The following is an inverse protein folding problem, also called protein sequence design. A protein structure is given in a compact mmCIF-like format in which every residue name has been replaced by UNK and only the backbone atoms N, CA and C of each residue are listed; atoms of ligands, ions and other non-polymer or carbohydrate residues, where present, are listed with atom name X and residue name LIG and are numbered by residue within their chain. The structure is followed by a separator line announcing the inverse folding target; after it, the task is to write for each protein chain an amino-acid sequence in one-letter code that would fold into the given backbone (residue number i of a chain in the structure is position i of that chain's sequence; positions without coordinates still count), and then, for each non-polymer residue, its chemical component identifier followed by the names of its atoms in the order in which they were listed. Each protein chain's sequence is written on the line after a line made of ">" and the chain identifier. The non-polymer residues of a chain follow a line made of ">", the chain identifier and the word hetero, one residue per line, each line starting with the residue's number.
data_IF_667187809183
#
_entry.id   IF_667187809183
#
_cell.length_a   1.000
_cell.length_b   1.000
_cell.length_c   1.000
_cell.angle_alpha   90.00
_cell.angle_beta   90.00
_cell.angle_gamma   90.00
#
_symmetry.space_group_name_H-M   'P 1'
#
loop_
_entity.id
_entity.type
_entity.pdbx_description
1 polymer ?
#
# COMPACT_ATOMS: atom_id res chain seq x y z
N UNK A 1 -11.31 3.98 -0.49
CA UNK A 1 -11.98 2.70 -0.29
C UNK A 1 -12.00 1.59 -1.73
N UNK A 2 -10.79 1.03 -1.22
CA UNK A 2 -10.45 -0.34 -2.20
C UNK A 2 -11.73 -1.48 -1.59
N UNK A 3 -13.02 -1.45 -2.39
CA UNK A 3 -13.62 -2.20 -2.87
C UNK A 3 -13.18 -3.73 -2.98
N UNK A 4 -13.63 -4.54 -2.63
CA UNK A 4 -13.22 -6.47 -3.18
C UNK A 4 -12.76 -6.26 -3.87
N UNK A 5 -11.92 -5.31 -4.76
CA UNK A 5 -11.99 -6.06 -6.52
C UNK A 5 -11.37 -7.08 -6.24
N UNK A 6 -11.74 -8.29 -7.50
CA UNK A 6 -10.76 -9.54 -7.27
C UNK A 6 -9.75 -9.13 -7.78
N UNK A 7 -8.78 -10.19 -6.70
CA UNK A 7 -7.08 -10.05 -7.17
C UNK A 7 -6.92 -11.58 -7.01
N UNK A 8 -6.65 -11.47 -8.38
CA UNK A 8 -5.91 -12.78 -9.18
C UNK A 8 -4.63 -13.55 -8.09
N UNK A 9 -4.70 -13.82 -7.11
CA UNK A 9 -3.74 -14.29 -6.19
C UNK A 9 -3.91 -15.23 -5.44
N UNK A 10 -2.92 -16.52 -5.49
CA UNK A 10 -3.69 -17.88 -4.62
C UNK A 10 -3.33 -17.24 -2.88
N UNK A 11 -2.71 -17.57 -2.78
CA UNK A 11 -1.96 -16.50 -0.96
C UNK A 11 -3.14 -15.81 -0.81
N UNK A 12 -4.22 -16.21 0.17
CA UNK A 12 -4.59 -15.52 0.99
C UNK A 12 -4.53 -14.41 1.98
N UNK A 13 -2.81 -14.81 2.97
CA UNK A 13 -2.21 -13.63 3.56
C UNK A 13 -2.05 -12.83 2.57
N UNK A 14 -1.49 -12.92 1.51
CA UNK A 14 -1.24 -11.85 0.33
C UNK A 14 -2.06 -11.03 0.48
N UNK A 15 -3.71 -11.39 -0.27
CA UNK A 15 -4.45 -10.62 -0.69
C UNK A 15 -4.82 -9.87 0.88
N UNK A 16 -4.76 -9.77 1.59
CA UNK A 16 -5.16 -9.14 3.39
C UNK A 16 -4.01 -8.32 3.55
N UNK A 17 -2.61 -8.84 2.76
CA UNK A 17 -1.79 -7.56 3.08
C UNK A 17 -1.29 -6.39 1.55
N UNK A 18 -1.95 -6.86 0.96
CA UNK A 18 -1.97 -5.92 -0.46
C UNK A 18 -3.21 -5.41 -0.20
N UNK A 19 -4.38 -5.86 0.38
CA UNK A 19 -5.77 -4.83 0.78
C UNK A 19 -5.36 -4.18 1.87
N UNK A 20 -4.41 -4.54 2.71
CA UNK A 20 -4.24 -3.35 3.98
C UNK A 20 -3.12 -2.47 3.00
N UNK A 21 -2.40 -2.72 2.44
CA UNK A 21 -1.11 -1.72 1.84
C UNK A 21 -2.44 -0.76 0.85
N UNK A 22 -3.01 -1.16 0.02
CA UNK A 22 -4.19 -0.36 -0.38
C UNK A 22 -4.84 0.90 0.19
N UNK A 23 -5.14 -0.17 1.82
CA UNK A 23 -5.59 1.23 2.66
C UNK A 23 -4.80 2.53 3.24
N UNK A 24 -3.25 2.12 3.59
CA UNK A 24 -2.46 2.47 4.08
C UNK A 24 -2.06 3.65 2.60
N UNK A 25 -1.39 3.02 1.34
CA UNK A 25 -1.58 4.02 0.67
C UNK A 25 -2.34 5.40 0.34
N UNK A 26 -3.75 4.70 0.79
CA UNK A 26 -5.22 6.07 0.57
C UNK A 26 -4.51 7.15 1.65
N UNK A 27 -4.53 6.57 2.56
CA UNK A 27 -4.31 7.60 3.99
C UNK A 27 -3.25 8.04 3.44
N UNK A 28 -1.74 8.06 2.78
CA UNK A 28 -1.00 8.53 2.56
C UNK A 28 -1.00 9.71 1.57
N UNK A 29 -1.44 9.41 0.36
CA UNK A 29 -2.46 9.87 -0.23
C UNK A 29 -3.15 11.42 -0.30
N UNK A 30 -4.05 10.60 0.90
CA UNK A 30 -5.08 11.86 1.26
C UNK A 30 -4.11 13.04 2.25
N UNK A 31 -3.55 12.64 2.98
CA UNK A 31 -2.29 13.26 3.51
C UNK A 31 -1.82 14.44 2.80
N UNK A 32 -1.29 13.44 2.00
CA UNK A 32 -0.20 14.77 0.58
C UNK A 32 -1.90 16.07 0.13
N UNK A 33 -2.73 15.31 -0.07
CA UNK A 33 -3.73 16.29 -1.13
C UNK A 33 -4.60 17.15 0.42
N UNK A 34 -4.18 16.82 1.20
CA UNK A 34 -4.43 17.93 2.19
C UNK A 34 -3.22 18.82 2.95
N UNK A 35 -2.08 18.54 2.53
CA UNK A 35 -0.73 19.04 2.96
C UNK A 35 -1.09 20.69 1.58
N UNK A 36 -2.04 19.91 0.74
CA UNK A 36 -1.25 20.88 -0.58
C UNK A 36 -2.33 21.72 -0.61
N UNK A 37 -3.41 21.94 0.67
CA UNK A 37 -4.34 23.02 0.50
C UNK A 37 -3.90 24.41 0.84
N UNK A 38 -4.51 25.39 0.14
CA UNK A 38 -4.22 26.77 0.55
C UNK A 38 -4.08 26.92 1.34
N UNK A 39 -3.85 28.04 2.56
CA UNK A 39 -3.53 28.38 3.95
C UNK A 39 -3.58 27.39 5.44
N UNK A 40 -3.26 26.39 5.53
CA UNK A 40 -2.60 25.66 6.21
C UNK A 40 -2.20 26.42 7.19
N UNK A 41 -2.87 26.64 8.70
CA UNK A 41 -1.83 26.88 9.92
C UNK A 41 -0.87 25.98 10.12
N UNK A 42 0.32 26.96 10.79
CA UNK A 42 1.22 26.01 11.02
C UNK A 42 0.98 24.86 12.19
N UNK A 43 0.22 25.08 12.78
CA UNK A 43 -0.80 23.73 13.78
C UNK A 43 -0.74 22.69 12.54
N UNK A 44 -1.79 22.96 11.93
CA UNK A 44 -2.42 21.96 11.09
C UNK A 44 -1.50 21.32 9.91
N UNK A 45 -0.44 22.15 9.50
CA UNK A 45 0.96 21.49 8.61
C UNK A 45 1.76 20.76 9.44
N UNK A 46 1.92 20.99 10.72
CA UNK A 46 2.29 20.02 12.24
C UNK A 46 1.84 18.83 12.13
N UNK A 47 0.62 18.81 12.23
CA UNK A 47 -0.17 17.53 12.20
C UNK A 47 -0.05 16.77 11.04
N UNK A 48 -0.49 17.39 10.09
CA UNK A 48 -0.51 16.74 8.54
C UNK A 48 0.89 16.06 8.41
N UNK A 49 2.05 16.62 8.63
CA UNK A 49 3.31 15.96 8.96
C UNK A 49 3.57 14.85 9.80
N UNK A 50 3.17 14.93 10.79
CA UNK A 50 2.96 14.10 11.86
C UNK A 50 2.49 12.55 11.62
N UNK A 51 1.34 12.96 11.19
CA UNK A 51 0.62 11.84 10.94
C UNK A 51 1.05 11.14 9.02
N UNK A 52 1.73 11.99 8.62
CA UNK A 52 2.35 11.71 7.70
C UNK A 52 3.74 10.70 7.62
N UNK A 53 4.60 11.10 8.41
CA UNK A 53 5.70 10.46 8.82
C UNK A 53 5.33 9.19 9.69
N UNK A 54 4.07 8.96 10.35
CA UNK A 54 3.97 7.75 10.96
C UNK A 54 3.09 6.49 9.80
N UNK A 55 2.57 7.50 8.76
CA UNK A 55 2.01 6.73 7.75
C UNK A 55 3.17 5.79 6.91
N UNK A 56 3.90 6.91 6.37
CA UNK A 56 5.14 6.42 6.07
C UNK A 56 6.03 5.34 6.50
N UNK A 57 6.31 5.40 7.73
CA UNK A 57 6.77 4.50 8.61
C UNK A 57 5.85 2.97 8.73
N UNK A 58 5.37 3.45 9.05
CA UNK A 58 3.95 2.18 8.75
C UNK A 58 3.85 1.07 7.48
N UNK A 59 4.24 2.23 5.72
CA UNK A 59 4.42 1.83 5.20
C UNK A 59 5.45 1.20 4.95
N UNK A 60 6.78 1.49 5.24
CA UNK A 60 8.01 0.81 5.08
C UNK A 60 7.77 -0.48 5.88
N UNK A 61 7.23 -0.65 7.01
CA UNK A 61 7.31 -1.60 7.60
C UNK A 61 6.56 -2.63 7.02
N UNK A 62 5.49 -2.25 6.94
CA UNK A 62 4.22 -3.29 6.08
C UNK A 62 5.13 -4.06 4.57
N UNK A 63 6.09 -2.95 4.02
CA UNK A 63 6.73 -4.01 2.65
C UNK A 63 7.54 -4.40 2.78
N UNK A 64 7.99 -4.81 4.09
CA UNK A 64 9.01 -5.80 4.31
C UNK A 64 9.46 -6.57 3.72
N UNK A 65 10.62 -7.80 4.26
CA UNK A 65 11.08 -9.11 3.56
C UNK A 65 9.89 -9.79 3.36
N UNK A 66 8.72 -10.25 4.74
CA UNK A 66 7.75 -10.95 4.17
C UNK A 66 6.97 -10.94 3.45
N UNK A 67 6.64 -9.48 2.88
CA UNK A 67 5.47 -9.05 2.20
C UNK A 67 6.16 -9.57 0.83
N UNK A 68 7.55 -8.44 0.54
CA UNK A 68 8.31 -8.74 -0.83
C UNK A 68 8.13 -10.45 -1.03
N UNK A 69 8.50 -11.43 -0.31
CA UNK A 69 8.91 -13.25 -0.52
C UNK A 69 7.59 -13.71 -0.90
N UNK A 70 6.35 -13.06 -0.16
CA UNK A 70 4.85 -13.19 -0.67
C UNK A 70 4.63 -13.05 -2.27
N UNK A 71 5.01 -11.91 -2.09
CA UNK A 71 5.07 -11.03 -3.84
C UNK A 71 6.10 -12.18 -4.75
N UNK A 72 7.02 -12.78 -4.59
CA UNK A 72 7.77 -13.27 -5.27
C UNK A 72 7.38 -14.67 -5.33
N UNK A 73 6.56 -15.27 -4.29
CA UNK A 73 6.07 -16.61 -4.38
C UNK A 73 4.35 -17.06 -5.48
N UNK A 74 4.18 -15.62 -4.90
CA UNK A 74 3.32 -15.23 -6.06
C UNK A 74 3.40 -15.18 -7.83
N UNK A 75 4.54 -14.57 -7.69
CA UNK A 75 5.13 -14.41 -9.12
C UNK A 75 5.60 -15.72 -9.98
N UNK A 76 6.13 -16.48 -9.09
CA UNK A 76 6.94 -18.30 -9.71
C UNK A 76 5.90 -19.28 -9.65
N UNK A 77 4.41 -18.67 -9.23
CA UNK A 77 2.93 -19.36 -9.58
C UNK A 77 2.63 -19.16 -11.30
N UNK A 78 2.94 -17.86 -11.60
CA UNK A 78 2.14 -17.66 -13.02
C UNK A 78 2.51 -18.54 -14.05
N UNK A 79 1.78 -18.77 -15.42
CA UNK A 79 2.23 -19.88 -16.25
C UNK A 79 3.50 -19.15 -16.86
N UNK A 80 4.42 -19.89 -17.16
CA UNK A 80 5.36 -18.88 -18.35
C UNK A 80 4.91 -18.55 -19.84
N UNK A 81 4.95 -17.61 -20.54
CA UNK A 81 4.19 -17.28 -21.10
C UNK A 81 4.39 -17.94 -22.76
N UNK A 82 5.43 -18.98 -22.39
CA UNK A 82 5.97 -19.92 -23.29
C UNK A 82 5.20 -21.08 -24.02
N UNK A 83 4.26 -21.48 -22.76
CA UNK A 83 3.36 -22.31 -22.88
C UNK A 83 2.33 -22.59 -23.99
N UNK A 84 2.14 -21.24 -24.68
CA UNK A 84 1.06 -21.10 -25.74
C UNK A 84 1.59 -22.01 -27.43
N UNK A 85 2.04 -23.38 -27.28
CA UNK A 85 2.40 -23.77 -28.95
C UNK A 85 1.46 -24.73 -29.04
#
# INVERSE_FOLDING_TARGET
>A
MFRDRFLPITSNTLKTLITELGSECQTVTALIYQLQSPHLSARQQAEILAELLAAAIHLNVHCGEDFQMLIAQEMEKLPDDDEQE
#
